data_IF_836760888442
#
_entry.id   IF_836760888442
#
_cell.length_a   1.000
_cell.length_b   1.000
_cell.length_c   1.000
_cell.angle_alpha   90.00
_cell.angle_beta   90.00
_cell.angle_gamma   90.00
#
_symmetry.space_group_name_H-M   'P 1'
#
loop_
_entity.id
_entity.type
_entity.pdbx_description
1 polymer ?
#
# COMPACT_ATOMS: atom_id res chain seq x y z
N UNK A 1 -15.78 -14.62 15.52
CA UNK A 1 -14.40 -14.54 14.73
C UNK A 1 -14.18 -15.28 13.67
N UNK A 2 -13.34 -15.08 12.69
CA UNK A 2 -13.63 -16.26 11.26
C UNK A 2 -12.83 -17.25 11.35
N UNK A 3 -12.58 -18.44 10.99
CA UNK A 3 -11.60 -19.89 10.71
C UNK A 3 -10.30 -19.32 9.79
N UNK A 4 -9.36 -19.63 10.03
CA UNK A 4 -8.34 -19.49 8.44
C UNK A 4 -8.51 -19.68 7.43
N UNK A 5 -9.84 -20.82 7.17
CA UNK A 5 -9.78 -21.02 5.99
C UNK A 5 -10.76 -20.17 5.43
N UNK A 6 -11.84 -19.32 6.08
CA UNK A 6 -12.68 -18.11 6.13
C UNK A 6 -11.69 -16.85 5.68
N UNK A 7 -10.72 -16.76 6.35
CA UNK A 7 -10.28 -15.75 6.61
C UNK A 7 -8.86 -15.60 5.19
N UNK A 8 -8.49 -16.92 4.83
CA UNK A 8 -8.04 -17.25 3.85
C UNK A 8 -8.62 -16.48 2.34
N UNK A 9 -9.91 -17.00 2.63
CA UNK A 9 -11.33 -16.89 1.39
C UNK A 9 -11.27 -15.59 1.01
N UNK A 10 -10.86 -14.54 2.18
CA UNK A 10 -11.20 -13.29 1.84
C UNK A 10 -9.76 -12.21 2.12
N UNK A 11 -8.68 -12.65 1.89
CA UNK A 11 -7.31 -12.13 2.31
C UNK A 11 -7.00 -11.41 0.87
N UNK A 12 -7.11 -10.07 1.09
CA UNK A 12 -6.41 -9.55 -0.26
C UNK A 12 -5.24 -10.02 -1.37
N UNK A 13 -4.35 -10.43 -0.16
CA UNK A 13 -3.25 -11.23 -1.02
C UNK A 13 -3.00 -12.35 -2.09
N UNK A 14 -4.39 -12.83 -1.85
CA UNK A 14 -4.75 -14.07 -2.75
C UNK A 14 -5.28 -13.47 -3.92
N UNK A 15 -5.83 -11.87 -4.22
CA UNK A 15 -6.43 -11.78 -5.56
C UNK A 15 -5.42 -10.49 -6.42
N UNK A 16 -4.27 -10.76 -5.68
CA UNK A 16 -3.19 -9.78 -6.73
C UNK A 16 -3.13 -10.11 -7.87
N UNK A 17 -3.52 -9.72 -9.10
CA UNK A 17 -2.88 -10.11 -9.90
C UNK A 17 -2.11 -9.06 -10.88
N UNK A 18 -1.42 -9.57 -12.24
CA UNK A 18 -0.91 -8.32 -13.10
C UNK A 18 -1.77 -6.65 -13.50
N UNK A 19 -3.13 -7.70 -13.85
CA UNK A 19 -4.59 -6.65 -14.30
C UNK A 19 -4.51 -5.74 -13.25
N UNK A 20 -4.52 -5.69 -12.20
CA UNK A 20 -4.60 -4.45 -10.91
C UNK A 20 -4.12 -2.80 -11.39
N UNK A 21 -4.41 -1.81 -10.89
CA UNK A 21 -4.16 -0.75 -10.82
C UNK A 21 -2.40 -0.60 -10.08
N UNK A 22 -2.00 0.67 -10.88
CA UNK A 22 -0.57 0.86 -9.72
C UNK A 22 -1.10 1.51 -8.11
N UNK A 23 -0.21 0.65 -7.62
CA UNK A 23 -1.10 0.82 -5.82
C UNK A 23 0.44 1.24 -5.14
N UNK A 24 0.32 2.17 -4.78
CA UNK A 24 0.61 3.11 -3.35
C UNK A 24 0.15 2.34 -2.10
N UNK A 25 1.32 1.52 -1.39
CA UNK A 25 1.12 1.80 0.30
C UNK A 25 1.71 2.73 0.85
N UNK A 26 1.56 2.79 2.07
CA UNK A 26 2.14 4.09 3.04
C UNK A 26 1.87 3.30 4.33
N UNK A 27 2.92 2.80 4.92
CA UNK A 27 2.76 2.50 6.09
C UNK A 27 3.80 2.52 7.34
N UNK A 28 3.46 2.88 8.71
CA UNK A 28 4.18 3.12 9.70
C UNK A 28 5.26 1.92 10.30
N UNK A 29 6.44 1.86 10.24
CA UNK A 29 7.18 1.24 11.03
C UNK A 29 6.89 0.46 12.68
N UNK A 30 6.16 0.82 13.17
CA UNK A 30 5.93 0.68 14.66
C UNK A 30 4.41 0.40 14.72
N UNK A 31 3.34 0.47 13.74
CA UNK A 31 2.07 0.08 13.68
C UNK A 31 1.79 -0.97 14.34
N UNK A 32 1.50 -1.06 15.58
CA UNK A 32 0.51 -2.09 16.39
C UNK A 32 -0.50 -2.88 16.49
N UNK A 33 -1.46 -2.21 15.33
CA UNK A 33 -2.86 -2.71 15.29
C UNK A 33 -2.86 -3.40 13.80
N UNK A 34 -1.68 -2.77 12.23
CA UNK A 34 -1.87 -3.50 11.49
C UNK A 34 -0.16 -3.48 11.51
N UNK A 35 0.06 -4.98 11.21
CA UNK A 35 1.96 -5.09 11.41
C UNK A 35 2.03 -4.81 10.03
N UNK A 36 3.64 -4.11 9.71
CA UNK A 36 4.19 -3.34 8.40
C UNK A 36 4.35 -5.16 7.61
N UNK A 37 4.29 -6.12 8.06
CA UNK A 37 4.90 -7.39 7.80
C UNK A 37 3.58 -7.71 6.56
N UNK A 38 2.57 -6.93 6.86
CA UNK A 38 1.56 -7.20 5.96
C UNK A 38 1.63 -6.57 4.62
N UNK A 39 2.06 -5.20 4.52
CA UNK A 39 2.41 -4.40 3.24
C UNK A 39 4.07 -5.45 2.81
N UNK A 40 4.38 -5.83 3.12
CA UNK A 40 5.75 -6.47 2.72
C UNK A 40 5.05 -7.88 1.89
N UNK A 41 4.38 -8.51 2.80
CA UNK A 41 4.00 -9.68 1.99
C UNK A 41 2.96 -9.27 0.72
N UNK A 42 2.59 -8.16 0.41
CA UNK A 42 1.59 -7.50 -0.42
C UNK A 42 2.51 -7.12 -1.66
N UNK A 43 3.81 -6.38 -1.06
CA UNK A 43 4.44 -6.21 -1.72
C UNK A 43 5.66 -7.31 -2.83
N UNK A 44 5.69 -8.46 -2.02
CA UNK A 44 6.30 -9.44 -2.67
C UNK A 44 5.33 -10.33 -3.56
N UNK A 45 4.13 -10.28 -3.50
CA UNK A 45 3.33 -10.86 -4.17
C UNK A 45 2.89 -9.75 -5.87
N UNK A 46 3.18 -8.62 -5.09
CA UNK A 46 2.84 -7.38 -6.82
C UNK A 46 4.32 -7.23 -7.32
N UNK A 47 5.39 -7.83 -6.70
CA UNK A 47 6.81 -8.10 -7.61
C UNK A 47 6.74 -9.27 -8.04
N UNK A 48 6.41 -10.09 -7.52
CA UNK A 48 6.21 -11.94 -8.35
C UNK A 48 4.93 -11.50 -9.60
N UNK A 49 3.86 -10.53 -9.42
CA UNK A 49 2.97 -9.98 -10.84
C UNK A 49 3.56 -9.20 -12.01
N UNK A 50 4.89 -8.94 -11.63
CA UNK A 50 5.64 -7.37 -12.03
C UNK A 50 4.28 -6.23 -12.14
N UNK A 51 3.46 -6.15 -11.09
CA UNK A 51 2.59 -5.14 -11.17
C UNK A 51 3.96 -3.54 -10.85
N UNK A 52 2.92 -2.37 -11.38
CA UNK A 52 3.42 -1.53 -10.55
C UNK A 52 2.96 -0.85 -9.32
N UNK A 53 4.13 -0.58 -8.41
CA UNK A 53 4.08 -0.21 -7.06
C UNK A 53 5.28 0.09 -6.26
N UNK A 54 4.89 0.89 -5.31
CA UNK A 54 5.67 1.21 -4.37
C UNK A 54 4.98 1.51 -3.05
N UNK A 55 5.86 1.27 -1.96
CA UNK A 55 5.63 1.34 -0.36
C UNK A 55 6.41 2.30 0.02
N UNK A 56 6.18 3.13 0.65
CA UNK A 56 6.96 4.32 1.92
C UNK A 56 6.47 3.75 3.44
N UNK A 57 7.71 4.00 3.73
CA UNK A 57 7.46 3.12 5.12
C UNK A 57 7.48 4.83 5.95
N UNK A 58 6.92 5.03 6.69
CA UNK A 58 7.34 6.21 7.42
C UNK A 58 7.71 5.74 9.08
N UNK A 59 8.89 5.99 9.34
CA UNK A 59 9.63 5.70 10.21
C UNK A 59 9.35 6.24 11.96
N UNK A 60 9.97 5.86 12.47
CA UNK A 60 8.35 5.64 13.85
C UNK A 60 7.05 6.17 13.91
N UNK A 61 6.40 6.19 12.44
CA UNK A 61 4.78 5.96 12.33
C UNK A 61 3.72 4.86 13.26
N UNK A 62 2.79 5.36 14.12
CA UNK A 62 2.50 4.19 14.27
C UNK A 62 0.94 4.00 13.47
N UNK A 63 -0.14 3.74 13.68
CA UNK A 63 -1.66 3.37 13.08
C UNK A 63 -2.09 4.48 13.06
N UNK A 64 -2.43 5.32 11.91
CA UNK A 64 -3.23 6.73 11.53
C UNK A 64 -1.60 7.53 11.74
N UNK A 65 -1.88 8.38 10.54
CA UNK A 65 -0.69 9.33 10.70
C UNK A 65 -0.98 10.94 10.59
N UNK A 66 -0.28 12.03 11.13
CA UNK A 66 -0.95 12.96 11.79
C UNK A 66 0.32 14.27 11.66
N UNK A 67 -0.05 15.28 11.71
CA UNK A 67 1.26 16.36 11.33
C UNK A 67 2.24 16.06 10.06
N UNK A 68 3.87 15.66 10.74
CA UNK A 68 4.10 16.18 9.42
C UNK A 68 4.51 14.59 8.64
N UNK A 69 3.89 13.48 9.60
CA UNK A 69 3.48 12.36 8.92
C UNK A 69 2.45 12.61 8.01
N UNK A 70 1.35 12.91 8.26
CA UNK A 70 0.87 12.74 7.72
C UNK A 70 0.43 13.96 6.34
N UNK A 71 0.89 15.23 6.39
CA UNK A 71 1.10 15.59 5.38
C UNK A 71 2.96 15.15 4.42
N UNK A 72 3.06 14.42 4.63
CA UNK A 72 4.09 13.20 3.74
C UNK A 72 3.42 11.94 3.28
N UNK A 73 2.42 11.72 4.26
CA UNK A 73 1.47 10.64 3.45
C UNK A 73 0.66 11.17 2.41
N UNK A 74 -0.35 12.46 2.75
CA UNK A 74 -1.06 13.04 1.91
C UNK A 74 -0.41 13.42 0.20
N UNK A 75 0.68 13.88 0.55
CA UNK A 75 1.69 14.72 -0.65
C UNK A 75 2.31 13.59 -1.44
N UNK A 76 2.49 12.42 -1.07
CA UNK A 76 3.02 11.02 -1.87
C UNK A 76 1.76 10.13 -2.37
N UNK A 77 0.52 10.22 -1.91
CA UNK A 77 -0.83 10.31 -2.42
C UNK A 77 -1.22 10.52 -3.40
N UNK A 78 -1.07 12.60 -3.28
CA UNK A 78 -1.29 13.34 -4.57
C UNK A 78 -0.67 13.11 -5.51
N UNK A 79 0.50 13.10 -4.92
CA UNK A 79 1.78 12.53 -6.42
C UNK A 79 1.38 11.48 -6.98
N UNK A 80 1.35 10.45 -6.54
CA UNK A 80 0.52 8.88 -7.10
C UNK A 80 0.04 8.81 -8.07
N UNK A 81 -1.22 10.16 -7.55
CA UNK A 81 -2.67 9.89 -8.26
C UNK A 81 -1.99 11.23 -9.67
N UNK A 82 -1.64 12.36 -9.26
CA UNK A 82 -1.31 12.41 -10.30
C UNK A 82 -0.14 12.24 -11.59
N UNK A 83 0.33 11.18 -11.02
CA UNK A 83 1.40 10.55 -11.89
C UNK A 83 0.72 9.67 -12.62
N UNK A 84 -0.46 8.58 -12.19
CA UNK A 84 -1.11 7.72 -12.71
C UNK A 84 -2.75 7.67 -13.20
N UNK A 85 -3.22 8.74 -12.54
CA UNK A 85 -4.49 9.07 -13.02
C UNK A 85 -4.43 10.73 -13.22
N UNK A 86 -3.42 11.60 -13.24
CA UNK A 86 -3.89 12.90 -13.86
C UNK A 86 -3.73 12.82 -15.47
N UNK A 87 -4.45 14.24 -15.68
CA UNK A 87 -4.58 14.36 -17.30
C UNK A 87 -3.12 13.45 -18.27
N UNK A 88 -3.26 13.51 -19.14
CA UNK A 88 -1.77 12.95 -19.96
C UNK A 88 -1.09 14.42 -20.10
N UNK A 89 -0.29 14.34 -19.27
CA UNK A 89 1.29 14.91 -19.61
C UNK A 89 1.30 15.35 -20.92
N UNK A 90 1.20 16.19 -21.49
CA UNK A 90 1.62 17.18 -23.17
C UNK A 90 3.04 17.83 -22.85
N UNK A 91 3.99 16.89 -22.57
CA UNK A 91 5.27 17.32 -23.39
C UNK A 91 5.44 18.43 -24.58
#
# INVERSE_FOLDING_TARGET
KISEPEAIAISPIKYVTKDDPPVLLIHGDVDRVVPIKQSEILVEAMSENNMIYDLIVLKGAGHGFRGEQGEQARSAMVAWFDKYLGPPQIE
#
